data_IF_146090832105
#
_entry.id   IF_146090832105
#
_cell.length_a   1.000
_cell.length_b   1.000
_cell.length_c   1.000
_cell.angle_alpha   90.00
_cell.angle_beta   90.00
_cell.angle_gamma   90.00
#
_symmetry.space_group_name_H-M   'P 1'
#
loop_
_entity.id
_entity.type
_entity.pdbx_description
1 polymer ?
#
# COMPACT_ATOMS: atom_id res chain seq x y z
N UNK A 1 10.73 -48.75 32.96
CA UNK A 1 11.46 -48.93 31.91
C UNK A 1 10.67 -48.74 30.73
N UNK A 2 9.80 -49.61 30.21
CA UNK A 2 9.05 -49.63 28.60
C UNK A 2 8.13 -48.60 28.54
N UNK A 3 7.58 -48.45 29.61
CA UNK A 3 6.44 -47.29 30.06
C UNK A 3 6.82 -45.47 29.51
N UNK A 4 8.37 -45.56 30.46
CA UNK A 4 8.87 -44.65 30.28
C UNK A 4 9.53 -44.30 28.68
N UNK A 5 9.79 -45.53 28.19
CA UNK A 5 9.85 -44.97 26.72
C UNK A 5 8.81 -44.69 25.69
N UNK A 6 8.13 -45.16 25.66
CA UNK A 6 6.72 -45.33 25.63
C UNK A 6 6.19 -43.86 25.48
N UNK A 7 6.07 -43.19 26.88
CA UNK A 7 5.41 -42.16 26.60
C UNK A 7 6.63 -40.69 26.32
N UNK A 8 8.15 -40.78 26.02
CA UNK A 8 8.96 -40.38 25.40
C UNK A 8 8.54 -40.02 24.28
N UNK A 9 8.68 -41.50 23.23
CA UNK A 9 8.19 -41.45 22.14
C UNK A 9 6.65 -40.76 21.49
N UNK A 10 5.74 -40.65 22.53
CA UNK A 10 4.27 -40.22 22.33
C UNK A 10 4.80 -38.48 22.49
N UNK A 11 5.63 -38.24 23.62
CA UNK A 11 5.38 -36.61 23.84
C UNK A 11 6.30 -36.00 22.56
N UNK A 12 7.47 -36.75 21.79
CA UNK A 12 7.96 -36.63 20.84
C UNK A 12 7.21 -36.17 19.70
N UNK A 13 6.47 -37.32 19.36
CA UNK A 13 5.37 -37.06 17.96
C UNK A 13 4.35 -36.19 18.39
N UNK A 14 3.91 -35.44 19.48
CA UNK A 14 2.69 -34.49 19.62
C UNK A 14 3.80 -33.08 19.89
N UNK A 15 4.75 -33.09 20.25
CA UNK A 15 5.69 -31.69 19.87
C UNK A 15 6.08 -31.77 18.44
N UNK A 16 6.03 -32.44 17.47
CA UNK A 16 6.33 -32.15 15.97
C UNK A 16 4.80 -32.13 15.20
N UNK A 17 4.12 -32.74 15.79
CA UNK A 17 2.69 -32.20 15.78
C UNK A 17 1.91 -30.72 15.58
N UNK A 18 2.17 -30.05 17.29
CA UNK A 18 2.38 -28.71 17.51
C UNK A 18 2.89 -27.81 16.83
N UNK A 19 4.51 -28.42 16.54
CA UNK A 19 5.21 -27.03 15.98
C UNK A 19 4.42 -26.73 14.76
N UNK A 20 3.99 -27.64 13.83
CA UNK A 20 3.65 -27.92 12.47
C UNK A 20 2.18 -27.09 12.68
N UNK A 21 1.60 -27.15 13.78
CA UNK A 21 0.29 -26.82 13.69
C UNK A 21 -0.09 -24.71 13.75
N UNK A 22 0.95 -24.30 14.46
CA UNK A 22 1.52 -22.62 14.89
C UNK A 22 1.73 -22.46 13.41
N UNK A 23 3.01 -23.16 12.91
CA UNK A 23 3.43 -22.73 11.23
C UNK A 23 2.24 -22.64 10.70
N UNK A 24 1.26 -23.61 10.70
CA UNK A 24 -0.15 -23.06 9.86
C UNK A 24 -1.02 -21.58 9.58
N UNK A 25 -0.85 -21.63 11.13
CA UNK A 25 -1.61 -20.65 12.14
C UNK A 25 -1.25 -19.09 11.89
N UNK A 26 0.27 -18.63 11.46
CA UNK A 26 1.20 -17.88 11.14
C UNK A 26 0.99 -17.69 10.24
N UNK A 27 0.99 -18.71 8.78
CA UNK A 27 0.96 -18.91 7.73
C UNK A 27 -0.41 -18.13 6.82
N UNK A 28 -1.33 -18.29 7.33
CA UNK A 28 -2.58 -17.46 7.45
C UNK A 28 -2.61 -15.86 7.56
N UNK A 29 -2.26 -16.04 8.89
CA UNK A 29 -1.58 -14.52 9.34
C UNK A 29 -0.73 -13.29 8.18
N UNK A 30 0.15 -14.38 8.11
CA UNK A 30 0.84 -13.57 7.06
C UNK A 30 0.37 -13.30 5.42
N UNK A 31 -0.82 -14.13 5.10
CA UNK A 31 -1.15 -14.03 3.83
C UNK A 31 -2.11 -13.17 4.05
N UNK A 32 -2.96 -12.82 5.43
CA UNK A 32 -3.81 -12.11 5.41
C UNK A 32 -3.04 -10.78 5.35
N UNK A 33 -2.16 -10.51 6.21
CA UNK A 33 -1.57 -8.83 5.74
C UNK A 33 -0.87 -9.02 4.51
N UNK A 34 -0.46 -9.90 3.94
CA UNK A 34 0.03 -9.73 2.41
C UNK A 34 -1.17 -9.46 1.27
N UNK A 35 -2.12 -9.70 1.84
CA UNK A 35 -3.48 -9.32 1.11
C UNK A 35 -4.22 -7.92 1.45
N UNK A 36 -3.95 -7.60 2.62
CA UNK A 36 -4.42 -6.06 3.22
C UNK A 36 -3.71 -4.82 2.96
N UNK A 37 -1.69 -5.27 2.79
CA UNK A 37 -0.67 -4.81 1.96
C UNK A 37 -1.02 -4.27 0.72
N UNK A 38 -1.00 -5.16 -0.02
CA UNK A 38 -1.50 -5.34 -1.21
C UNK A 38 -2.55 -4.42 -1.80
N UNK A 39 -3.66 -4.80 -1.07
CA UNK A 39 -5.06 -3.78 -1.29
C UNK A 39 -4.33 -1.92 -0.83
N UNK A 40 -3.73 -1.76 0.12
CA UNK A 40 -3.47 -0.68 0.50
C UNK A 40 -2.76 0.09 -0.70
N UNK A 41 -1.62 -0.69 -1.43
CA UNK A 41 -0.87 -0.31 -2.07
C UNK A 41 -0.93 0.19 -3.57
N UNK A 42 -2.62 -0.71 -3.72
CA UNK A 42 -2.91 -0.44 -5.01
C UNK A 42 -4.21 0.79 -5.03
N UNK A 43 -4.73 1.29 -4.36
CA UNK A 43 -5.50 2.29 -3.30
C UNK A 43 -4.39 3.44 -3.54
N UNK A 44 -2.90 3.08 -2.89
CA UNK A 44 -2.13 4.57 -3.28
C UNK A 44 -1.60 4.75 -4.73
N UNK A 45 -1.64 3.64 -5.13
CA UNK A 45 -1.11 4.12 -6.74
C UNK A 45 -2.59 4.70 -7.32
N UNK A 46 -3.74 4.30 -6.94
CA UNK A 46 -5.02 4.66 -7.77
C UNK A 46 -5.12 6.28 -7.93
N UNK A 47 -4.76 6.83 -6.54
CA UNK A 47 -4.60 8.01 -5.47
C UNK A 47 -3.95 8.83 -6.46
N UNK A 48 -2.37 8.30 -6.74
CA UNK A 48 -1.61 8.99 -7.25
C UNK A 48 -2.00 9.42 -8.31
N UNK A 49 -2.28 8.68 -9.40
CA UNK A 49 -2.74 8.57 -10.46
C UNK A 49 -3.37 9.65 -10.61
N UNK A 50 -4.77 9.93 -10.12
CA UNK A 50 -5.84 10.70 -10.26
C UNK A 50 -5.11 12.36 -9.42
N UNK A 51 -4.24 12.19 -8.40
CA UNK A 51 -3.55 13.36 -7.92
C UNK A 51 -3.23 13.79 -9.04
N UNK A 52 -2.09 13.51 -9.82
CA UNK A 52 -1.05 13.38 -10.97
C UNK A 52 -1.85 14.38 -11.77
N UNK A 53 -3.19 13.88 -12.17
CA UNK A 53 -4.23 13.86 -13.44
C UNK A 53 -4.84 15.33 -13.03
N UNK A 54 -5.02 15.74 -11.68
CA UNK A 54 -5.57 16.96 -11.37
C UNK A 54 -4.41 18.24 -10.90
N UNK A 55 -3.24 17.50 -10.66
CA UNK A 55 -2.33 18.83 -10.72
C UNK A 55 -1.43 18.59 -11.88
N UNK A 56 -1.80 18.34 -12.90
CA UNK A 56 -0.80 18.15 -13.92
C UNK A 56 -0.97 19.69 -14.44
N UNK A 57 -0.24 20.37 -14.39
CA UNK A 57 -0.16 22.11 -15.04
C UNK A 57 -0.35 22.06 -16.54
N UNK A 58 -0.37 20.81 -17.26
CA UNK A 58 -1.36 21.20 -18.98
C UNK A 58 -2.35 20.69 -18.43
N UNK A 59 -3.21 19.74 -17.81
CA UNK A 59 -4.46 20.28 -17.95
C UNK A 59 -5.46 21.31 -17.20
N UNK A 60 -5.06 21.97 -15.94
CA UNK A 60 -4.82 23.33 -15.36
C UNK A 60 -5.10 24.06 -16.31
N UNK A 61 -3.85 24.17 -17.33
CA UNK A 61 -4.04 25.10 -18.57
C UNK A 61 -5.00 24.95 -19.73
N UNK A 62 -5.19 23.48 -19.95
CA UNK A 62 -6.37 23.54 -20.76
C UNK A 62 -7.45 23.98 -20.34
N UNK A 63 -7.90 23.29 -19.36
CA UNK A 63 -9.03 24.17 -18.63
C UNK A 63 -9.41 25.44 -18.11
N UNK A 64 -8.41 26.05 -18.03
CA UNK A 64 -7.90 27.42 -17.95
C UNK A 64 -8.29 27.96 -19.26
N UNK A 65 -7.72 27.40 -20.50
CA UNK A 65 -7.83 27.95 -21.38
C UNK A 65 -9.39 28.00 -22.20
N UNK A 66 -10.09 26.65 -22.36
CA UNK A 66 -10.84 26.13 -22.78
C UNK A 66 -12.14 26.40 -21.93
N UNK A 67 -12.38 26.09 -20.85
CA UNK A 67 -13.60 26.32 -20.08
C UNK A 67 -13.78 27.30 -19.03
N UNK A 68 -12.59 28.06 -18.89
CA UNK A 68 -12.69 29.54 -18.16
C UNK A 68 -12.38 30.72 -19.22
N UNK A 69 -11.81 30.81 -20.30
CA UNK A 69 -10.97 31.71 -21.23
C UNK A 69 -10.81 32.54 -21.11
N UNK A 70 -9.43 31.80 -20.03
CA UNK A 70 -8.33 32.81 -19.94
C UNK A 70 -7.01 32.64 -20.95
N UNK A 71 -6.54 33.69 -20.96
CA UNK A 71 -5.63 33.96 -21.98
C UNK A 71 -4.11 34.06 -21.26
N UNK A 72 -2.99 33.82 -22.06
CA UNK A 72 -1.42 34.15 -21.53
C UNK A 72 -1.40 35.70 -21.03
N UNK A 73 -0.83 35.79 -19.80
CA UNK A 73 -0.79 37.32 -19.66
C UNK A 73 0.37 37.74 -20.47
N UNK A 74 0.25 39.38 -20.75
CA UNK A 74 1.03 40.19 -21.45
C UNK A 74 2.78 40.83 -20.94
N UNK A 75 3.53 40.77 -21.36
CA UNK A 75 4.75 41.62 -20.87
C UNK A 75 3.96 42.33 -20.06
N UNK A 76 4.39 42.43 -18.36
CA UNK A 76 4.49 43.63 -17.49
C UNK A 76 3.09 43.46 -16.97
N UNK A 77 2.05 42.12 -17.54
CA UNK A 77 0.72 41.68 -16.20
C UNK A 77 1.17 40.85 -15.17
N UNK A 78 2.20 40.36 -15.00
CA UNK A 78 2.69 39.46 -13.89
C UNK A 78 3.16 40.38 -12.88
N UNK A 79 2.89 39.84 -11.74
CA UNK A 79 3.72 40.34 -10.32
C UNK A 79 4.36 38.41 -9.53
N UNK A 80 5.46 38.63 -9.73
CA UNK A 80 6.00 37.41 -8.86
C UNK A 80 6.68 38.42 -7.34
N UNK A 81 5.53 37.08 -6.32
CA UNK A 81 5.58 37.47 -5.04
C UNK A 81 6.23 36.90 -4.24
N UNK A 82 7.47 37.23 -4.05
CA UNK A 82 8.35 36.03 -3.57
C UNK A 82 7.83 36.63 -2.18
N UNK A 83 7.83 35.54 -1.25
CA UNK A 83 7.39 35.45 0.21
C UNK A 83 9.33 35.73 1.23
N UNK A 84 9.40 36.60 1.96
CA UNK A 84 10.74 36.77 2.71
C UNK A 84 10.73 35.48 3.65
#
# INVERSE_FOLDING_TARGET
MKAILGASVLSLLLLTVWEHSEMVQMGYEIEQMKREKLHQHKRQQALLVEYYELVSLNRIEQFATTHLGFVWPQPGQVVLISHP
#
